data_IF_141959333340
#
_entry.id   IF_141959333340
#
_cell.length_a   1.000
_cell.length_b   1.000
_cell.length_c   1.000
_cell.angle_alpha   90.00
_cell.angle_beta   90.00
_cell.angle_gamma   90.00
#
_symmetry.space_group_name_H-M   'P 1'
#
loop_
_entity.id
_entity.type
_entity.pdbx_description
1 polymer ?
#
# COMPACT_ATOMS: atom_id res chain seq x y z
N UNK A 1 -19.14 48.71 -5.57
CA UNK A 1 -18.48 48.34 -4.44
C UNK A 1 -19.06 46.58 -4.58
N UNK A 2 -19.93 45.88 -5.11
CA UNK A 2 -20.45 43.98 -5.08
C UNK A 2 -19.36 43.38 -5.87
N UNK A 3 -19.14 44.10 -6.99
CA UNK A 3 -18.19 42.96 -7.84
C UNK A 3 -16.96 43.01 -7.57
N UNK A 4 -16.40 43.91 -7.39
CA UNK A 4 -14.99 43.25 -6.73
C UNK A 4 -14.87 42.57 -5.63
N UNK A 5 -15.74 42.40 -4.69
CA UNK A 5 -15.98 41.17 -3.50
C UNK A 5 -16.37 40.02 -4.51
N UNK A 6 -17.29 39.99 -5.29
CA UNK A 6 -17.18 38.60 -6.27
C UNK A 6 -15.93 38.30 -6.94
N UNK A 7 -14.96 39.29 -7.31
CA UNK A 7 -13.79 38.92 -8.36
C UNK A 7 -13.03 38.01 -6.97
N UNK A 8 -12.64 38.30 -5.86
CA UNK A 8 -11.65 37.68 -4.81
C UNK A 8 -11.81 36.71 -4.31
N UNK A 9 -13.71 36.19 -4.15
CA UNK A 9 -13.44 34.86 -3.78
C UNK A 9 -13.42 33.73 -5.09
N UNK A 10 -13.70 34.01 -5.97
CA UNK A 10 -13.43 33.35 -7.25
C UNK A 10 -11.83 33.10 -7.40
N UNK A 11 -10.75 34.19 -7.05
CA UNK A 11 -9.31 33.81 -6.76
C UNK A 11 -8.96 32.60 -6.07
N UNK A 12 -9.82 32.82 -4.52
CA UNK A 12 -9.12 32.14 -3.53
C UNK A 12 -9.78 30.55 -3.81
N UNK A 13 -10.55 30.53 -4.31
CA UNK A 13 -11.86 28.96 -4.88
C UNK A 13 -10.72 28.25 -5.59
N UNK A 14 -10.33 28.84 -6.18
CA UNK A 14 -9.23 28.41 -7.79
C UNK A 14 -7.70 28.47 -7.38
N UNK A 15 -7.10 29.13 -6.23
CA UNK A 15 -6.12 28.57 -5.46
C UNK A 15 -6.07 27.60 -4.61
N UNK A 16 -7.37 27.21 -4.03
CA UNK A 16 -7.71 25.88 -2.94
C UNK A 16 -7.80 25.03 -3.98
N UNK A 17 -8.32 25.40 -4.95
CA UNK A 17 -8.75 23.94 -6.32
C UNK A 17 -7.28 23.15 -6.66
N UNK A 18 -6.62 24.35 -7.01
CA UNK A 18 -4.80 24.28 -7.44
C UNK A 18 -4.38 23.04 -6.51
N UNK A 19 -3.93 23.63 -5.25
CA UNK A 19 -3.06 23.02 -4.25
C UNK A 19 -3.82 21.25 -4.03
N UNK A 20 -4.83 21.44 -4.00
CA UNK A 20 -5.56 19.88 -3.48
C UNK A 20 -5.42 19.22 -5.29
N UNK A 21 -5.53 19.50 -6.57
CA UNK A 21 -4.88 19.01 -7.78
C UNK A 21 -3.54 18.66 -7.73
N UNK A 22 -2.83 19.57 -7.34
CA UNK A 22 -1.34 18.93 -7.11
C UNK A 22 -0.81 17.93 -6.12
N UNK A 23 -1.52 18.05 -5.04
CA UNK A 23 -0.77 17.25 -3.88
C UNK A 23 -1.50 15.43 -4.40
N UNK A 24 -2.69 15.89 -5.16
CA UNK A 24 -2.99 13.99 -5.64
C UNK A 24 -2.49 13.78 -7.12
N UNK A 25 -2.34 15.05 -8.09
CA UNK A 25 -1.56 14.73 -8.88
C UNK A 25 -0.10 14.38 -8.90
N UNK A 26 0.56 14.20 -8.05
CA UNK A 26 1.69 14.19 -7.88
C UNK A 26 1.49 12.67 -7.39
N UNK A 27 1.19 12.42 -6.48
CA UNK A 27 0.62 10.75 -5.89
C UNK A 27 0.76 9.98 -7.09
N UNK A 28 -1.09 10.61 -7.80
CA UNK A 28 -0.87 9.33 -8.98
C UNK A 28 0.20 9.18 -10.32
N UNK A 29 1.41 10.25 -10.50
CA UNK A 29 2.30 10.80 -11.60
C UNK A 29 3.26 10.03 -10.72
N UNK A 30 3.75 9.72 -9.54
CA UNK A 30 4.40 8.69 -8.53
C UNK A 30 3.82 7.48 -8.97
N UNK A 31 3.16 6.68 -8.31
CA UNK A 31 2.23 5.70 -8.77
C UNK A 31 2.35 5.21 -10.31
N UNK A 32 1.97 6.07 -11.38
CA UNK A 32 2.14 5.81 -12.15
C UNK A 32 3.67 5.48 -13.22
N UNK A 33 4.69 6.20 -12.42
CA UNK A 33 6.23 5.88 -12.50
C UNK A 33 6.35 4.33 -12.33
N UNK A 34 5.88 4.28 -10.90
CA UNK A 34 6.02 2.02 -10.39
C UNK A 34 5.15 1.83 -11.11
N UNK A 35 4.02 1.91 -11.61
CA UNK A 35 3.49 1.23 -12.45
C UNK A 35 4.15 0.87 -13.96
N UNK A 36 4.59 1.78 -14.22
CA UNK A 36 5.16 2.10 -15.81
C UNK A 36 6.87 1.01 -15.67
N UNK A 37 7.32 1.16 -14.35
CA UNK A 37 8.55 0.52 -14.13
C UNK A 37 8.11 -0.72 -14.03
N UNK A 38 7.35 -1.45 -13.16
CA UNK A 38 6.16 -2.49 -12.77
C UNK A 38 6.34 -3.61 -14.21
N UNK A 39 5.84 -2.77 -15.32
CA UNK A 39 5.49 -3.25 -16.56
C UNK A 39 6.58 -3.33 -17.04
N UNK A 40 7.84 -2.52 -16.83
CA UNK A 40 8.78 -2.75 -18.04
C UNK A 40 9.45 -3.65 -17.39
N UNK A 41 9.71 -4.26 -16.18
CA UNK A 41 10.52 -4.96 -15.49
C UNK A 41 9.51 -6.44 -15.71
N UNK A 42 8.32 -6.47 -15.91
CA UNK A 42 7.14 -7.76 -16.49
C UNK A 42 7.56 -8.34 -17.79
N UNK A 43 7.35 -6.94 -18.31
CA UNK A 43 7.86 -7.51 -19.91
C UNK A 43 9.15 -7.64 -19.93
N UNK A 44 10.10 -7.06 -19.50
CA UNK A 44 11.74 -7.79 -19.31
C UNK A 44 11.82 -9.34 -19.18
N UNK A 45 11.23 -9.31 -17.90
CA UNK A 45 11.34 -10.75 -17.32
C UNK A 45 10.67 -11.78 -18.29
N UNK A 46 9.41 -11.56 -18.76
CA UNK A 46 8.91 -12.24 -19.81
C UNK A 46 9.40 -12.30 -21.39
N UNK A 47 9.71 -11.62 -21.52
CA UNK A 47 10.93 -11.67 -22.80
C UNK A 47 12.15 -12.46 -22.74
N UNK A 48 12.84 -12.00 -21.46
CA UNK A 48 14.13 -13.30 -20.74
C UNK A 48 13.50 -14.73 -20.66
N UNK A 49 12.28 -14.84 -20.56
CA UNK A 49 11.79 -15.90 -19.87
C UNK A 49 11.77 -16.97 -21.28
N UNK A 50 11.15 -16.30 -22.33
CA UNK A 50 10.53 -16.65 -23.53
C UNK A 50 12.25 -16.82 -24.12
N UNK A 51 13.33 -16.02 -24.26
CA UNK A 51 14.00 -16.27 -25.09
C UNK A 51 15.09 -17.61 -24.50
N UNK A 52 15.29 -17.62 -22.80
CA UNK A 52 15.94 -18.50 -22.35
C UNK A 52 15.49 -19.82 -22.35
N UNK A 53 13.83 -19.99 -22.50
CA UNK A 53 13.32 -21.10 -22.50
C UNK A 53 14.11 -22.77 -23.10
N UNK A 54 15.46 -22.97 -23.46
CA UNK A 54 16.25 -23.73 -23.72
C UNK A 54 17.50 -24.35 -22.50
N UNK A 55 17.36 -23.51 -21.28
CA UNK A 55 18.57 -23.62 -20.85
C UNK A 55 18.37 -23.87 -19.08
N UNK A 56 17.31 -23.46 -18.67
CA UNK A 56 16.92 -23.44 -17.28
C UNK A 56 15.43 -23.35 -17.15
N UNK A 57 14.58 -23.82 -17.32
CA UNK A 57 13.35 -23.02 -16.62
C UNK A 57 13.24 -22.39 -15.00
N UNK A 58 12.71 -21.07 -14.93
CA UNK A 58 12.44 -21.01 -14.03
C UNK A 58 11.31 -21.61 -13.24
N UNK A 59 11.34 -21.83 -11.94
CA UNK A 59 10.05 -22.25 -10.79
C UNK A 59 8.61 -21.56 -11.63
N UNK A 60 7.97 -22.49 -12.27
CA UNK A 60 6.24 -22.35 -12.54
C UNK A 60 5.85 -21.17 -11.79
N UNK A 61 6.00 -22.12 -10.68
CA UNK A 61 5.42 -20.57 -9.29
C UNK A 61 5.52 -19.48 -9.14
N UNK A 62 6.37 -18.72 -9.58
CA UNK A 62 7.10 -17.71 -9.56
C UNK A 62 6.49 -16.95 -10.49
N UNK A 63 6.89 -17.14 -11.59
CA UNK A 63 6.00 -16.75 -12.57
C UNK A 63 4.49 -16.39 -12.50
N UNK A 64 3.60 -17.50 -12.10
CA UNK A 64 1.63 -17.00 -11.32
C UNK A 64 1.61 -16.24 -10.41
N UNK A 65 2.56 -16.29 -9.73
CA UNK A 65 2.88 -14.65 -8.46
C UNK A 65 2.89 -13.96 -9.13
N UNK A 66 3.82 -13.91 -9.79
CA UNK A 66 4.40 -12.50 -10.31
C UNK A 66 3.36 -11.75 -11.56
N UNK A 67 2.95 -12.99 -12.07
CA UNK A 67 1.34 -12.33 -12.83
C UNK A 67 0.46 -11.52 -12.28
N UNK A 68 -0.47 -12.67 -11.41
CA UNK A 68 -0.86 -12.32 -9.83
C UNK A 68 -0.46 -10.55 -9.31
N UNK A 69 0.29 -10.73 -8.93
CA UNK A 69 0.53 -9.42 -8.61
C UNK A 69 0.82 -8.45 -9.76
N UNK A 70 1.42 -8.33 -10.40
CA UNK A 70 0.68 -7.30 -11.79
C UNK A 70 -0.83 -7.30 -12.18
N UNK A 71 -1.52 -8.49 -12.07
CA UNK A 71 -2.89 -8.03 -12.46
C UNK A 71 -3.27 -7.21 -11.24
N UNK A 72 -3.35 -7.48 -9.95
CA UNK A 72 -3.83 -6.84 -8.92
C UNK A 72 -3.19 -5.27 -8.94
N UNK A 73 -1.96 -5.26 -9.04
CA UNK A 73 -1.69 -3.54 -8.99
C UNK A 73 -1.82 -3.02 -10.21
N UNK A 74 -2.10 -3.57 -11.64
CA UNK A 74 -2.87 -3.10 -12.93
C UNK A 74 -4.24 -2.71 -12.28
N UNK A 75 -5.67 -3.44 -11.43
CA UNK A 75 -6.88 -3.57 -11.01
C UNK A 75 -6.67 -1.82 -9.89
N UNK A 76 -5.80 -1.97 -9.20
CA UNK A 76 -5.29 -0.75 -8.47
C UNK A 76 -5.23 0.45 -8.85
N UNK A 77 -4.04 0.17 -10.04
CA UNK A 77 -4.07 1.69 -10.38
C UNK A 77 -5.18 1.75 -12.09
N UNK A 78 -5.65 1.19 -12.03
CA UNK A 78 -6.95 1.44 -12.98
C UNK A 78 -8.19 2.33 -12.19
N UNK A 79 -7.95 1.97 -10.85
CA UNK A 79 -9.35 2.45 -9.85
C UNK A 79 -8.70 3.81 -9.36
N UNK A 80 -7.58 4.06 -8.87
CA UNK A 80 -7.00 4.83 -8.88
C UNK A 80 -7.52 6.06 -9.57
N UNK A 81 -6.96 5.53 -11.15
CA UNK A 81 -7.22 6.62 -12.52
C UNK A 81 -8.74 7.20 -12.21
N UNK A 82 -9.44 5.93 -12.49
CA UNK A 82 -11.42 6.29 -12.20
C UNK A 82 -11.57 6.83 -11.34
N UNK A 83 -10.80 7.14 -9.89
CA UNK A 83 -11.73 7.77 -8.66
C UNK A 83 -10.60 9.22 -9.46
N UNK A 84 -9.75 9.68 -10.19
CA UNK A 84 -9.33 10.87 -10.40
C UNK A 84 -10.49 11.32 -11.84
N UNK A 85 -10.50 10.30 -12.04
CA UNK A 85 -11.65 10.82 -13.57
C UNK A 85 -12.87 11.52 -13.12
N UNK A 86 -13.45 10.57 -11.99
CA UNK A 86 -14.51 11.08 -11.16
C UNK A 86 -14.68 12.21 -10.83
N UNK A 87 -13.79 12.49 -9.87
CA UNK A 87 -13.30 13.95 -9.23
C UNK A 87 -13.30 14.60 -10.05
N UNK A 88 -12.44 14.72 -11.49
CA UNK A 88 -12.22 15.83 -12.17
C UNK A 88 -13.80 16.19 -12.90
N UNK A 89 -14.85 15.32 -13.60
CA UNK A 89 -16.10 15.18 -13.69
C UNK A 89 -16.94 16.05 -12.71
N UNK A 90 -16.70 15.73 -11.33
CA UNK A 90 -17.34 16.64 -10.06
C UNK A 90 -17.20 17.92 -9.95
N UNK A 91 -15.98 18.61 -10.50
CA UNK A 91 -15.72 19.56 -10.24
C UNK A 91 -16.53 20.91 -11.09
N UNK A 92 -16.45 20.59 -12.23
CA UNK A 92 -17.47 21.47 -13.51
C UNK A 92 -18.85 21.44 -12.85
N UNK A 93 -19.23 20.26 -12.12
CA UNK A 93 -21.12 19.89 -12.04
C UNK A 93 -21.18 21.28 -10.88
N UNK A 94 -20.40 21.50 -9.75
CA UNK A 94 -20.44 22.14 -8.60
C UNK A 94 -20.71 23.54 -9.22
N UNK A 95 -19.95 24.01 -10.13
CA UNK A 95 -19.62 25.29 -11.19
C UNK A 95 -21.22 25.72 -11.20
N UNK A 96 -21.88 24.97 -12.28
CA UNK A 96 -23.38 25.14 -12.47
C UNK A 96 -24.20 25.59 -11.35
N UNK A 97 -23.96 25.50 -10.17
CA UNK A 97 -25.20 25.28 -9.10
C UNK A 97 -25.32 26.55 -8.50
N UNK A 98 -26.93 27.34 -8.48
CA UNK A 98 -27.36 28.52 -8.38
C UNK A 98 -26.04 29.16 -7.35
N UNK A 99 -26.63 30.57 -7.35
CA UNK A 99 -25.97 31.67 -7.09
C UNK A 99 -26.38 31.89 -5.33
N UNK A 100 -27.47 31.44 -5.17
CA UNK A 100 -28.36 31.44 -3.74
C UNK A 100 -28.41 30.35 -2.94
N UNK A 101 -27.60 29.21 -2.87
CA UNK A 101 -27.80 28.23 -1.95
C UNK A 101 -27.00 28.14 -0.77
N UNK A 102 -27.12 28.29 0.55
CA UNK A 102 -26.12 28.82 1.85
C UNK A 102 -24.75 27.72 1.52
N UNK A 103 -23.31 28.09 1.72
CA UNK A 103 -22.32 28.49 1.42
C UNK A 103 -22.22 26.33 2.44
N UNK A 104 -22.06 25.52 2.19
CA UNK A 104 -20.87 24.46 2.57
C UNK A 104 -20.10 24.75 3.38
N UNK A 105 -19.77 24.37 4.55
CA UNK A 105 -18.32 24.20 4.81
C UNK A 105 -17.37 23.01 4.16
N UNK A 106 -16.03 24.06 4.48
CA UNK A 106 -15.27 23.55 3.09
C UNK A 106 -14.96 21.88 2.92
N UNK A 107 -15.50 21.13 2.59
CA UNK A 107 -15.19 19.24 2.68
C UNK A 107 -13.67 19.38 2.44
N UNK A 108 -13.18 18.81 3.29
CA UNK A 108 -11.50 19.00 2.97
C UNK A 108 -11.00 17.15 2.59
N UNK A 109 -11.14 16.78 1.68
CA UNK A 109 -11.15 15.36 1.16
C UNK A 109 -9.87 14.65 2.00
N UNK A 110 -9.72 14.26 2.80
CA UNK A 110 -7.95 13.39 3.16
C UNK A 110 -8.71 12.41 4.14
N UNK A 111 -8.01 11.07 3.88
CA UNK A 111 -8.36 10.29 4.25
C UNK A 111 -9.18 8.87 5.24
N UNK A 112 -9.96 8.76 4.76
CA UNK A 112 -11.34 7.57 5.33
C UNK A 112 -12.07 8.13 6.41
N UNK A 113 -12.08 9.52 7.42
CA UNK A 113 -13.06 10.54 8.06
C UNK A 113 -14.51 10.71 7.00
N UNK A 114 -14.46 10.36 5.93
CA UNK A 114 -15.28 11.27 5.54
C UNK A 114 -16.68 10.36 5.18
N UNK A 115 -16.71 9.13 5.22
CA UNK A 115 -17.23 7.94 4.63
C UNK A 115 -18.97 8.31 5.19
N UNK A 116 -18.88 8.47 6.35
CA UNK A 116 -20.36 9.15 7.12
C UNK A 116 -21.20 10.25 6.79
N UNK A 117 -20.03 11.41 6.56
CA UNK A 117 -20.39 12.95 6.47
C UNK A 117 -21.49 13.46 4.95
N UNK A 118 -20.49 12.98 3.86
CA UNK A 118 -21.02 13.97 2.92
C UNK A 118 -21.51 12.76 1.61
N UNK A 119 -22.57 12.41 2.25
CA UNK A 119 -23.59 11.55 1.43
C UNK A 119 -22.85 11.03 -0.12
N UNK A 120 -21.97 10.41 0.17
CA UNK A 120 -21.25 9.90 -1.12
C UNK A 120 -22.45 9.09 -1.72
N UNK A 121 -22.55 9.17 -3.39
CA UNK A 121 -23.43 8.66 -4.13
C UNK A 121 -22.91 7.32 -3.55
N UNK A 122 -23.92 6.39 -3.45
CA UNK A 122 -24.07 4.69 -3.12
C UNK A 122 -23.04 4.17 -4.34
N UNK A 123 -22.91 4.99 -5.54
CA UNK A 123 -21.94 4.30 -6.78
C UNK A 123 -20.86 4.22 -6.34
N UNK A 124 -20.35 4.70 -5.57
CA UNK A 124 -18.51 4.93 -5.56
C UNK A 124 -18.23 3.91 -4.09
N UNK A 125 -19.21 3.58 -3.52
CA UNK A 125 -18.81 2.58 -2.51
C UNK A 125 -18.37 1.35 -2.90
N UNK A 126 -18.66 0.89 -3.90
CA UNK A 126 -18.15 -0.79 -4.36
C UNK A 126 -16.44 -0.56 -5.02
N UNK A 127 -16.89 -0.14 -5.78
CA UNK A 127 -14.75 1.10 -6.27
C UNK A 127 -13.89 1.37 -5.00
N UNK A 128 -14.44 1.51 -4.09
CA UNK A 128 -13.79 2.00 -3.49
C UNK A 128 -13.13 0.73 -2.20
N UNK A 129 -14.06 0.07 -1.69
CA UNK A 129 -14.20 -1.34 -1.28
C UNK A 129 -13.12 -2.65 -1.88
N UNK A 130 -13.69 -2.18 -3.36
CA UNK A 130 -12.49 -3.31 -4.38
C UNK A 130 -11.00 -2.56 -4.32
N UNK A 131 -11.06 -1.73 -4.51
CA UNK A 131 -9.74 -0.73 -4.17
C UNK A 131 -8.84 -1.24 -2.99
N UNK A 132 -9.95 -0.88 -1.92
CA UNK A 132 -9.17 -1.31 -0.41
C UNK A 132 -8.75 -3.45 -0.46
N UNK A 133 -9.76 -4.10 -0.63
CA UNK A 133 -9.47 -5.53 -1.03
C UNK A 133 -7.96 -5.96 -1.85
N UNK A 134 -7.87 -5.01 -3.24
CA UNK A 134 -6.97 -5.30 -3.84
C UNK A 134 -5.48 -4.53 -3.18
N UNK A 135 -5.83 -3.78 -2.30
CA UNK A 135 -4.77 -3.11 -1.41
C UNK A 135 -3.97 -4.27 -0.67
N UNK A 136 -5.00 -4.47 -0.06
CA UNK A 136 -4.55 -5.59 1.00
C UNK A 136 -3.84 -6.82 0.51
N UNK A 137 -4.12 -7.25 -0.32
CA UNK A 137 -4.04 -8.47 -1.18
C UNK A 137 -2.51 -8.56 -2.00
N UNK A 138 -2.36 -6.94 -2.42
CA UNK A 138 -0.98 -6.63 -2.50
C UNK A 138 0.00 -6.55 -1.43
N UNK A 139 -0.03 -6.38 -0.34
CA UNK A 139 0.05 -6.53 0.67
C UNK A 139 0.75 -7.77 0.71
N UNK A 140 -0.19 -9.03 1.28
CA UNK A 140 -0.29 -9.95 1.60
C UNK A 140 0.41 -11.07 0.62
N UNK A 141 0.53 -10.68 -0.90
CA UNK A 141 1.43 -11.28 -1.75
C UNK A 141 2.89 -10.79 -1.37
N UNK A 142 2.73 -9.63 -1.35
CA UNK A 142 4.33 -9.30 -0.88
C UNK A 142 4.86 -9.83 0.08
N UNK A 143 4.06 -10.07 1.25
CA UNK A 143 4.99 -10.96 2.30
C UNK A 143 5.42 -12.12 2.52
N UNK A 144 4.44 -12.95 1.06
CA UNK A 144 4.37 -14.36 1.21
C UNK A 144 5.83 -14.57 -0.13
N UNK A 145 6.14 -13.43 -1.00
CA UNK A 145 6.78 -13.78 -1.63
C UNK A 145 8.28 -13.21 -0.84
N UNK A 146 8.19 -12.23 -0.36
CA UNK A 146 9.24 -11.91 1.04
C UNK A 146 10.01 -12.99 1.51
N UNK A 147 8.90 -13.81 2.66
CA UNK A 147 9.25 -14.76 2.91
C UNK A 147 9.82 -16.20 2.72
N UNK A 148 9.53 -16.25 1.10
CA UNK A 148 9.61 -17.17 0.00
C UNK A 148 10.95 -17.19 -0.18
N UNK A 149 11.27 -15.91 -0.60
CA UNK A 149 12.79 -15.52 -0.67
C UNK A 149 13.66 -16.05 0.37
N UNK A 150 13.31 -15.53 1.49
CA UNK A 150 14.00 -16.10 2.42
C UNK A 150 13.98 -17.15 2.95
N UNK A 151 13.35 -17.90 2.57
CA UNK A 151 13.46 -19.14 2.78
C UNK A 151 14.06 -20.26 1.38
N UNK A 152 14.07 -19.70 0.33
CA UNK A 152 14.98 -20.54 -0.74
C UNK A 152 16.54 -19.83 -0.97
N UNK A 153 16.81 -18.43 -0.21
CA UNK A 153 18.07 -18.26 0.01
C UNK A 153 18.68 -19.25 1.75
N UNK A 154 17.88 -19.32 2.43
CA UNK A 154 18.64 -20.07 3.24
C UNK A 154 18.53 -21.49 3.33
N UNK A 155 18.17 -22.37 1.87
CA UNK A 155 18.66 -23.47 1.86
C UNK A 155 17.58 -24.23 2.39
N UNK A 156 15.95 -23.70 2.35
CA UNK A 156 15.02 -24.81 2.85
C UNK A 156 15.06 -25.05 4.02
N UNK A 157 15.60 -24.56 5.23
CA UNK A 157 15.19 -25.45 6.37
C UNK A 157 14.01 -24.99 6.89
N UNK A 158 13.32 -26.45 7.78
CA UNK A 158 11.87 -26.92 7.70
C UNK A 158 11.51 -25.80 8.86
N UNK A 159 11.85 -25.32 9.72
CA UNK A 159 11.61 -24.22 10.92
C UNK A 159 11.22 -23.00 10.26
N UNK A 160 11.39 -22.57 9.24
CA UNK A 160 11.57 -21.25 8.52
C UNK A 160 10.81 -21.34 7.89
N UNK A 161 10.16 -22.69 7.23
CA UNK A 161 8.84 -22.88 6.84
C UNK A 161 7.85 -22.97 7.50
N UNK A 162 7.84 -23.68 8.44
CA UNK A 162 6.65 -23.49 9.14
C UNK A 162 6.53 -21.97 10.19
N UNK A 163 7.65 -21.26 9.82
CA UNK A 163 7.02 -19.69 10.53
C UNK A 163 6.77 -19.30 9.63
N UNK A 164 7.10 -19.07 8.19
CA UNK A 164 6.70 -18.02 6.81
C UNK A 164 5.26 -19.15 6.45
N UNK A 165 5.10 -20.10 7.10
CA UNK A 165 3.45 -20.65 6.92
C UNK A 165 2.28 -20.28 8.02
N UNK A 166 2.73 -20.31 9.43
CA UNK A 166 2.28 -19.17 10.22
C UNK A 166 2.00 -18.16 10.04
N UNK A 167 3.05 -17.05 9.66
CA UNK A 167 2.88 -15.69 9.92
C UNK A 167 1.92 -15.67 8.30
N UNK A 168 1.64 -16.39 7.60
CA UNK A 168 1.06 -16.05 6.16
C UNK A 168 -0.43 -16.62 6.52
N UNK A 169 -0.42 -17.61 7.81
CA UNK A 169 -2.10 -17.94 7.88
C UNK A 169 -2.88 -17.17 9.02
N UNK A 170 -1.42 -16.31 9.98
CA UNK A 170 -1.95 -15.52 11.00
C UNK A 170 -2.42 -14.10 10.14
N UNK A 171 -1.35 -14.05 9.21
CA UNK A 171 -1.78 -12.23 8.24
C UNK A 171 -2.94 -12.64 7.43
N UNK A 172 -3.28 -13.77 6.98
CA UNK A 172 -4.61 -13.83 6.65
C UNK A 172 -6.27 -13.99 7.35
N UNK A 173 -6.40 -14.46 8.28
CA UNK A 173 -6.82 -14.73 9.62
C UNK A 173 -7.34 -13.09 9.97
N UNK A 174 -6.20 -12.26 9.94
CA UNK A 174 -6.60 -10.53 10.20
C UNK A 174 -6.70 -9.74 9.18
N UNK A 175 -6.41 -10.17 8.23
CA UNK A 175 -6.89 -9.50 7.14
C UNK A 175 -8.51 -10.26 6.42
N UNK A 176 -9.12 -11.21 6.85
CA UNK A 176 -10.21 -11.74 6.53
C UNK A 176 -10.87 -11.34 8.17
N UNK A 177 -10.74 -10.79 8.96
CA UNK A 177 -11.84 -10.00 10.14
C UNK A 177 -11.34 -8.84 9.51
N UNK A 178 -10.57 -7.72 9.13
CA UNK A 178 -10.77 -6.63 8.28
C UNK A 178 -11.66 -6.29 7.13
N UNK A 179 -11.28 -6.99 6.58
CA UNK A 179 -12.33 -7.60 5.01
C UNK A 179 -13.79 -7.74 5.95
N UNK A 180 -14.03 -8.92 6.60
CA UNK A 180 -15.39 -9.28 7.30
C UNK A 180 -15.65 -7.74 8.24
N UNK A 181 -14.72 -7.03 9.20
CA UNK A 181 -15.87 -5.44 9.79
C UNK A 181 -15.73 -4.42 8.87
N UNK A 182 -15.05 -4.50 7.19
CA UNK A 182 -15.49 -3.77 6.75
C UNK A 182 -16.64 -3.90 5.37
N UNK A 183 -16.75 -5.21 5.39
CA UNK A 183 -18.25 -5.44 4.50
C UNK A 183 -19.60 -5.08 5.59
N UNK A 184 -19.61 -5.31 6.73
CA UNK A 184 -20.66 -4.80 7.83
C UNK A 184 -21.24 -3.65 7.35
N UNK A 185 -20.33 -2.32 6.53
CA UNK A 185 -20.51 -1.02 6.13
C UNK A 185 -21.42 -1.17 4.60
N UNK A 186 -21.29 -2.00 4.14
CA UNK A 186 -21.82 -2.57 2.93
C UNK A 186 -22.93 -3.34 2.31
N UNK A 187 -23.58 -4.23 3.79
CA UNK A 187 -24.25 -5.05 3.78
C UNK A 187 -25.67 -4.41 4.87
N UNK A 188 -26.97 -4.66 4.14
CA UNK A 188 -27.99 -4.14 5.42
C UNK A 188 -28.09 -4.99 5.99
N UNK A 189 -27.93 -4.30 7.04
CA UNK A 189 -28.30 -4.55 8.46
C UNK A 189 -29.58 -5.53 8.85
N UNK A 190 -29.23 -6.38 8.53
CA UNK A 190 -30.23 -7.74 9.59
C UNK A 190 -30.03 -8.11 11.03
N UNK A 191 -30.68 -7.97 11.60
CA UNK A 191 -30.76 -7.30 13.39
C UNK A 191 -29.94 -8.01 14.06
N UNK A 192 -30.19 -9.22 13.66
CA UNK A 192 -29.07 -10.52 14.61
C UNK A 192 -27.87 -10.55 14.12
N UNK A 193 -27.18 -9.79 13.06
CA UNK A 193 -26.23 -9.42 13.11
C UNK A 193 -25.32 -7.82 13.99
N UNK A 194 -26.48 -7.48 13.94
CA UNK A 194 -25.85 -6.13 14.82
C UNK A 194 -25.04 -5.66 15.97
N UNK A 195 -25.26 -6.78 16.83
CA UNK A 195 -23.94 -7.05 17.76
C UNK A 195 -22.83 -7.15 17.48
N UNK A 196 -22.77 -8.50 16.56
CA UNK A 196 -20.90 -9.00 16.05
C UNK A 196 -21.00 -7.66 15.40
N UNK A 197 -21.31 -7.35 14.31
CA UNK A 197 -20.95 -6.23 13.30
C UNK A 197 -20.24 -5.14 14.20
N UNK A 198 -21.29 -4.59 15.24
CA UNK A 198 -20.37 -3.08 16.06
C UNK A 198 -19.37 -3.79 16.99
N UNK A 199 -19.45 -4.52 17.41
CA UNK A 199 -18.17 -4.89 18.08
C UNK A 199 -16.83 -5.16 16.77
N UNK A 200 -17.29 -5.57 15.39
CA UNK A 200 -16.28 -5.52 14.73
C UNK A 200 -15.41 -4.30 13.82
N UNK A 201 -16.39 -3.35 14.01
CA UNK A 201 -16.41 -1.83 13.40
C UNK A 201 -15.16 -1.27 14.65
N UNK A 202 -15.75 -1.20 15.52
CA UNK A 202 -14.91 -1.18 16.98
C UNK A 202 -13.47 -1.12 17.06
N UNK A 203 -13.73 -3.02 16.87
CA UNK A 203 -12.07 -3.65 16.27
C UNK A 203 -11.60 -3.02 15.54
N UNK A 204 -11.90 -2.68 14.43
CA UNK A 204 -11.22 -2.46 12.75
C UNK A 204 -10.10 -1.44 12.95
N UNK A 205 -10.09 -0.59 13.88
CA UNK A 205 -8.65 0.19 14.18
C UNK A 205 -7.62 -0.24 14.49
N UNK A 206 -8.04 -0.95 15.46
CA UNK A 206 -7.21 -2.16 16.35
C UNK A 206 -6.56 -3.46 15.31
N UNK A 207 -7.54 -4.03 15.13
CA UNK A 207 -7.45 -4.71 13.42
C UNK A 207 -6.15 -4.22 12.51
N UNK A 208 -6.44 -3.27 12.22
CA UNK A 208 -5.70 -2.57 10.93
C UNK A 208 -4.43 -2.23 11.55
N UNK A 209 -4.55 -1.71 12.55
CA UNK A 209 -2.66 -1.47 13.24
C UNK A 209 -2.35 -3.17 13.34
N UNK A 210 -2.89 -3.72 13.76
CA UNK A 210 -2.26 -5.01 14.26
C UNK A 210 -2.01 -5.76 12.96
N UNK A 211 -2.76 -5.68 11.69
CA UNK A 211 -2.17 -5.81 10.21
C UNK A 211 -1.39 -5.59 9.30
N UNK A 212 -0.65 -4.13 9.88
CA UNK A 212 -0.08 -3.56 9.87
C UNK A 212 1.43 -3.60 10.08
N UNK A 213 1.42 -4.10 11.62
CA UNK A 213 2.32 -4.50 12.37
C UNK A 213 3.17 -5.62 12.05
N UNK A 214 2.10 -6.90 11.96
CA UNK A 214 2.38 -8.03 11.42
C UNK A 214 3.25 -8.28 10.05
N UNK A 215 2.98 -7.44 9.36
CA UNK A 215 3.00 -7.09 7.62
C UNK A 215 4.97 -6.87 7.69
N UNK A 216 5.04 -5.54 8.88
CA UNK A 216 5.95 -5.14 9.18
C UNK A 216 7.20 -5.77 9.61
N UNK A 217 6.53 -6.84 10.28
CA UNK A 217 7.39 -7.91 11.31
C UNK A 217 7.85 -8.77 10.40
N UNK A 218 7.16 -9.34 8.97
CA UNK A 218 7.36 -10.54 8.65
C UNK A 218 8.35 -9.40 7.24
N UNK A 219 8.04 -8.82 6.50
CA UNK A 219 9.00 -7.97 5.95
C UNK A 219 10.49 -7.61 6.52
N UNK A 220 10.50 -7.22 7.84
CA UNK A 220 12.17 -7.03 8.22
C UNK A 220 12.38 -8.35 8.66
N UNK A 221 11.92 -9.24 9.50
CA UNK A 221 12.34 -10.37 9.44
C UNK A 221 12.80 -11.15 8.26
N UNK A 222 12.23 -11.16 7.34
CA UNK A 222 12.34 -11.58 5.74
C UNK A 222 14.05 -10.82 5.13
N UNK A 223 14.04 -9.66 5.14
CA UNK A 223 15.20 -8.98 4.76
C UNK A 223 16.12 -8.42 5.67
N UNK A 224 16.13 -8.86 7.50
CA UNK A 224 17.48 -8.75 7.94
C UNK A 224 17.79 -10.37 7.96
N UNK A 225 16.86 -11.69 7.72
CA UNK A 225 17.33 -12.69 7.24
C UNK A 225 18.47 -12.96 5.67
N UNK A 226 17.64 -12.27 5.15
CA UNK A 226 18.41 -12.56 3.70
C UNK A 226 19.87 -11.36 3.63
N UNK A 227 19.46 -10.12 4.51
CA UNK A 227 21.28 -9.50 4.91
C UNK A 227 21.95 -10.18 5.71
N UNK A 228 21.44 -10.99 6.91
CA UNK A 228 22.07 -12.01 7.61
C UNK A 228 23.13 -13.01 6.44
N UNK A 229 22.94 -13.37 5.36
CA UNK A 229 23.21 -14.51 4.80
C UNK A 229 24.14 -14.05 3.42
N UNK A 230 23.50 -12.73 3.10
CA UNK A 230 24.43 -12.19 2.45
C UNK A 230 25.79 -12.13 2.79
N UNK A 231 25.55 -11.21 4.78
CA UNK A 231 26.77 -10.56 5.17
C UNK A 231 27.65 -12.32 5.84
N UNK A 232 27.15 -13.52 5.88
CA UNK A 232 27.62 -14.22 6.34
C UNK A 232 28.84 -14.84 5.13
N UNK A 233 27.95 -15.10 3.61
CA UNK A 233 28.40 -15.78 2.46
C UNK A 233 29.68 -14.82 2.16
N UNK A 234 29.64 -13.31 2.34
CA UNK A 234 30.49 -12.11 1.74
C UNK A 234 31.75 -12.24 2.88
N UNK A 235 31.44 -12.84 4.36
CA UNK A 235 32.63 -13.02 4.90
C UNK A 235 33.09 -14.28 4.68
N UNK A 236 32.48 -15.17 4.47
CA UNK A 236 33.34 -16.44 3.99
C UNK A 236 34.58 -16.44 2.62
N UNK A 237 33.67 -15.53 1.56
CA UNK A 237 34.73 -15.39 0.48
C UNK A 237 35.60 -13.91 0.65
N UNK A 238 35.34 -13.43 1.76
CA UNK A 238 36.47 -12.09 2.16
C UNK A 238 37.33 -12.94 2.69
N UNK A 239 37.34 -14.12 3.51
CA UNK A 239 38.25 -14.73 4.02
C UNK A 239 39.34 -15.32 3.28
N UNK A 240 38.53 -15.44 1.96
CA UNK A 240 39.48 -15.87 0.68
C UNK A 240 39.91 -15.23 -0.31
N UNK A 241 39.57 -13.61 -0.36
CA UNK A 241 40.14 -12.40 -1.35
C UNK A 241 41.03 -11.47 -0.56
N UNK A 242 42.11 -12.28 0.28
CA UNK A 242 42.36 -11.67 1.57
C UNK A 242 43.13 -10.35 1.23
N UNK A 243 43.47 -9.54 -0.15
CA UNK A 243 44.75 -8.66 -0.72
C UNK A 243 44.41 -7.62 -1.17
N UNK A 244 43.15 -7.05 -0.93
CA UNK A 244 42.99 -5.66 -1.86
C UNK A 244 41.63 -4.55 -1.65
N UNK A 245 40.12 -5.04 -2.64
CA UNK A 245 39.28 -4.33 -3.01
C UNK A 245 38.20 -4.30 -1.57
N UNK A 246 38.70 -4.06 -0.26
CA UNK A 246 37.67 -4.60 0.50
C UNK A 246 36.44 -3.20 1.48
N UNK A 247 36.93 -1.82 1.02
CA UNK A 247 36.40 -0.88 1.30
C UNK A 247 34.78 -0.37 1.36
N UNK A 248 34.89 -0.58 -0.03
CA UNK A 248 33.61 0.00 -1.03
C UNK A 248 31.97 -1.42 -0.48
N UNK A 249 31.93 -2.73 -0.51
CA UNK A 249 31.11 -2.94 -0.06
C UNK A 249 30.39 -3.20 1.30
N UNK A 250 31.35 -2.87 1.98
CA UNK A 250 31.06 -2.53 3.75
C UNK A 250 30.05 -1.46 3.60
N UNK A 251 30.70 -0.50 3.15
CA UNK A 251 29.62 1.09 3.21
C UNK A 251 28.14 0.73 2.68
N UNK A 252 28.39 0.02 1.56
CA UNK A 252 26.54 -0.28 0.79
C UNK A 252 25.82 -1.17 1.78
N UNK A 253 26.44 -2.06 1.99
CA UNK A 253 25.46 -3.21 3.49
C UNK A 253 24.86 -2.35 4.81
N UNK A 254 26.15 -1.82 4.90
CA UNK A 254 25.86 -0.75 6.51
C UNK A 254 24.55 0.42 6.00
N UNK A 255 24.66 1.49 4.76
CA UNK A 255 24.09 2.23 4.60
C UNK A 255 22.32 1.34 4.64
N UNK A 256 22.42 0.33 3.63
CA UNK A 256 21.24 -0.48 3.16
C UNK A 256 20.47 -0.75 4.45
N UNK A 257 21.07 -1.31 5.88
CA UNK A 257 20.83 -1.89 7.50
C UNK A 257 20.63 -0.58 7.82
N UNK A 258 20.91 0.48 8.41
CA UNK A 258 20.87 1.29 8.68
C UNK A 258 19.79 2.36 7.91
N UNK A 259 19.44 2.62 6.86
CA UNK A 259 18.13 3.16 6.16
C UNK A 259 17.22 2.25 6.36
N UNK A 260 16.85 1.25 6.53
CA UNK A 260 15.93 -0.26 6.89
C UNK A 260 15.78 -0.18 8.10
N UNK A 261 16.65 0.35 9.44
CA UNK A 261 16.40 0.61 10.58
C UNK A 261 16.00 1.87 11.10
N UNK A 262 16.31 3.07 10.35
CA UNK A 262 15.63 4.34 10.31
C UNK A 262 14.08 4.50 9.79
N UNK A 263 14.04 4.27 8.56
CA UNK A 263 12.50 3.58 8.39
C UNK A 263 11.68 3.47 9.19
N UNK A 264 12.20 2.14 10.09
CA UNK A 264 11.31 1.69 10.84
C UNK A 264 11.10 2.38 12.13
N UNK A 265 11.66 3.33 12.82
CA UNK A 265 12.00 4.17 13.74
C UNK A 265 11.03 5.41 13.28
N UNK A 266 11.07 5.71 11.74
CA UNK A 266 10.40 7.03 11.16
C UNK A 266 8.52 6.39 11.43
N UNK A 267 8.59 4.86 11.29
CA UNK A 267 7.05 4.20 10.97
C UNK A 267 6.60 4.21 11.82
N UNK A 268 7.11 3.78 12.98
CA UNK A 268 6.55 3.68 14.24
C UNK A 268 6.58 4.92 15.38
N UNK A 269 7.63 5.92 15.20
CA UNK A 269 7.05 7.33 15.86
C UNK A 269 6.11 8.24 14.85
N UNK A 270 5.63 7.65 13.67
CA UNK A 270 4.86 9.33 13.00
C UNK A 270 3.31 8.91 14.25
N UNK A 271 2.93 7.65 14.07
CA UNK A 271 1.68 7.68 14.60
C UNK A 271 1.58 8.09 15.70
N UNK A 272 2.87 7.77 16.97
CA UNK A 272 2.71 8.08 18.19
C UNK A 272 2.64 9.86 18.44
N UNK A 273 3.66 10.49 17.60
CA UNK A 273 3.31 11.94 17.37
C UNK A 273 2.00 12.13 16.26
N UNK A 274 1.10 11.54 15.97
CA UNK A 274 -0.51 11.65 15.75
C UNK A 274 -1.11 12.28 16.50
N UNK A 275 -1.22 11.01 17.74
CA UNK A 275 -1.98 11.11 19.04
C UNK A 275 -2.57 12.54 19.18
N UNK A 276 -3.51 12.82 19.23
CA UNK A 276 -3.95 14.20 19.78
C UNK A 276 -3.32 14.48 21.41
N UNK A 277 -2.61 15.67 21.58
CA UNK A 277 -2.72 15.85 22.91
C UNK A 277 -4.22 16.74 23.73
N UNK A 278 -4.07 15.85 24.09
CA UNK A 278 -5.57 16.06 25.23
C UNK A 278 -5.25 16.17 26.49
N UNK A 279 -5.03 17.89 26.92
CA UNK A 279 -4.98 18.63 27.59
C UNK A 279 -6.17 19.59 27.81
#
# INVERSE_FOLDING_TARGET
MPATMKALGAQDNLISALGIIEEHAFSLLLETCLFTLYAVLIAYFAYRLCATRRINPLPSFMIFYTLIMFALFSVYWILDIYFLCAEYRSVPSHRSGSLDEPTPEGVHWKGASWIHSDGLLPRYLAPVYVQYIVQLLLIAFGDIVSLWRAYVVFGRPRWLYVLSLSTAVTEGVVYALICASSSTQYLPSSDSALGFGNGLAKARTTLTFLGYAITGLAQLSSTTLIAYKAWVHWKAVRDFMHRSATRRSFSALAIVIESGVVYLVLLVTDPIWSLPYTG
#
